data_IF_197164349994
#
_entry.id   IF_197164349994
#
_cell.length_a   1.000
_cell.length_b   1.000
_cell.length_c   1.000
_cell.angle_alpha   90.00
_cell.angle_beta   90.00
_cell.angle_gamma   90.00
#
_symmetry.space_group_name_H-M   'P 1'
#
loop_
_entity.id
_entity.type
_entity.pdbx_description
1 polymer ?
#
# COMPACT_ATOMS: atom_id res chain seq x y z
N UNK A 1 -6.13 9.86 -9.75
CA UNK A 1 -6.49 9.70 -10.71
C UNK A 1 -7.34 8.61 -11.04
N UNK A 2 -8.17 8.04 -10.13
CA UNK A 2 -9.21 7.47 -10.01
C UNK A 2 -10.68 8.07 -10.38
N UNK A 3 -10.54 9.30 -9.62
CA UNK A 3 -11.39 10.63 -9.98
C UNK A 3 -10.72 11.61 -10.47
N UNK A 4 -11.73 12.67 -11.11
CA UNK A 4 -11.08 13.86 -11.95
C UNK A 4 -11.14 14.83 -10.60
N UNK A 5 -10.28 15.99 -10.19
CA UNK A 5 -10.53 17.30 -9.77
C UNK A 5 -11.26 17.83 -9.94
N UNK A 6 -12.24 18.77 -9.49
CA UNK A 6 -12.96 19.53 -10.02
C UNK A 6 -12.35 20.80 -9.92
N UNK A 7 -10.95 21.10 -9.45
CA UNK A 7 -10.41 21.94 -9.38
C UNK A 7 -8.94 22.03 -9.08
N UNK A 8 -7.65 22.99 -9.08
CA UNK A 8 -6.40 22.79 -8.97
C UNK A 8 -5.45 21.98 -9.31
N UNK A 9 -4.76 21.34 -8.54
CA UNK A 9 -3.07 20.18 -9.43
C UNK A 9 -2.91 19.20 -8.44
N UNK A 10 -2.48 18.07 -8.94
CA UNK A 10 -2.36 17.12 -8.57
C UNK A 10 -0.88 16.93 -9.42
N UNK A 11 0.42 16.62 -8.37
CA UNK A 11 1.73 16.09 -8.59
C UNK A 11 2.04 15.06 -7.51
N UNK A 12 2.72 13.84 -8.50
CA UNK A 12 2.93 13.04 -7.98
C UNK A 12 4.55 12.34 -9.10
N UNK A 13 5.70 12.32 -8.34
CA UNK A 13 6.80 12.28 -9.08
C UNK A 13 7.05 13.04 -10.03
N UNK A 14 6.93 14.52 -9.61
CA UNK A 14 7.12 15.31 -10.88
C UNK A 14 5.94 15.28 -12.18
N UNK A 15 4.97 14.39 -11.94
CA UNK A 15 4.13 14.14 -13.40
C UNK A 15 3.08 15.27 -12.67
N UNK A 16 2.51 16.09 -12.92
CA UNK A 16 1.11 16.43 -12.85
C UNK A 16 -0.01 15.55 -13.56
N UNK A 17 -0.28 14.68 -12.62
CA UNK A 17 -1.69 13.95 -12.61
C UNK A 17 -3.16 14.45 -13.22
N UNK A 18 -3.30 15.67 -12.78
CA UNK A 18 -4.26 16.55 -13.51
C UNK A 18 -4.70 16.92 -14.67
N UNK A 19 -3.47 16.73 -15.66
CA UNK A 19 -3.61 16.92 -16.97
C UNK A 19 -3.14 15.75 -18.01
N UNK A 20 -3.44 14.48 -17.60
CA UNK A 20 -3.34 13.50 -17.71
C UNK A 20 -4.58 13.23 -18.51
N UNK A 21 -4.52 12.62 -20.11
CA UNK A 21 -5.95 11.83 -20.35
C UNK A 21 -5.98 10.58 -19.54
N UNK A 22 -6.97 9.75 -20.20
CA UNK A 22 -7.32 8.59 -19.78
C UNK A 22 -6.46 7.34 -19.94
N UNK A 23 -6.12 7.39 -21.15
CA UNK A 23 -4.41 6.78 -21.87
C UNK A 23 -3.36 6.01 -21.13
N UNK A 24 -2.93 7.56 -20.21
CA UNK A 24 -2.14 8.15 -19.63
C UNK A 24 -2.50 8.03 -17.88
N UNK A 25 -3.70 7.98 -17.43
CA UNK A 25 -4.31 7.67 -16.24
C UNK A 25 -4.09 6.68 -16.23
N UNK A 26 -4.61 5.72 -17.10
CA UNK A 26 -3.91 3.88 -16.87
C UNK A 26 -2.83 3.30 -17.20
N UNK A 27 -1.96 3.98 -17.66
CA UNK A 27 -0.28 3.76 -17.50
C UNK A 27 0.35 4.02 -16.17
N UNK A 28 -0.21 5.40 -15.85
CA UNK A 28 -0.57 6.07 -14.41
C UNK A 28 -0.40 5.08 -13.21
N UNK A 29 -1.67 4.82 -12.99
CA UNK A 29 -2.02 3.36 -12.74
C UNK A 29 -1.22 2.19 -12.27
N UNK A 30 -0.91 2.13 -13.78
CA UNK A 30 -0.10 0.58 -13.74
C UNK A 30 0.99 0.75 -13.48
N UNK A 31 1.67 1.50 -13.40
CA UNK A 31 3.50 1.38 -13.21
C UNK A 31 3.71 2.22 -11.79
N UNK A 32 2.62 3.24 -11.96
CA UNK A 32 3.49 4.65 -10.77
C UNK A 32 2.44 4.42 -9.54
N UNK A 33 1.23 3.45 -9.64
CA UNK A 33 0.61 3.43 -8.13
C UNK A 33 0.45 1.97 -7.72
N UNK A 34 0.63 1.84 -6.65
CA UNK A 34 0.04 0.52 -5.65
C UNK A 34 -1.25 0.72 -4.85
N UNK A 35 -2.05 0.41 -4.96
CA UNK A 35 -2.87 -0.07 -3.95
C UNK A 35 -3.11 -1.56 -2.74
N UNK A 36 -3.38 -0.98 -1.68
CA UNK A 36 -3.90 -1.62 -0.69
C UNK A 36 -5.24 -1.68 0.06
N UNK A 37 -6.19 -2.56 -0.27
CA UNK A 37 -7.43 -2.12 0.39
C UNK A 37 -7.83 -2.54 1.42
N UNK A 38 -8.98 -2.67 2.51
CA UNK A 38 -9.33 -3.13 3.79
C UNK A 38 -9.55 -4.29 3.60
N UNK A 39 -10.35 -4.87 2.40
CA UNK A 39 -10.57 -5.90 1.87
C UNK A 39 -10.62 -6.94 1.07
N UNK A 40 -8.56 -6.76 1.49
CA UNK A 40 -7.60 -7.34 0.30
C UNK A 40 -7.86 -7.76 -1.20
N UNK A 41 -9.11 -8.17 -1.83
CA UNK A 41 -9.55 -8.16 -2.79
C UNK A 41 -8.80 -9.13 -4.03
N UNK A 42 -8.89 -10.07 -3.38
CA UNK A 42 -7.86 -11.13 -3.84
C UNK A 42 -8.62 -11.84 -4.88
N UNK A 43 -7.91 -12.12 -6.17
CA UNK A 43 -8.62 -13.38 -6.52
C UNK A 43 -8.51 -14.54 -5.97
N UNK A 44 -10.37 -15.26 -5.98
CA UNK A 44 -10.07 -16.46 -4.76
C UNK A 44 -9.59 -18.14 -5.30
N UNK A 45 -9.79 -17.82 -7.02
CA UNK A 45 -9.52 -18.95 -7.64
C UNK A 45 -7.95 -18.61 -8.13
N UNK A 46 -7.26 -17.95 -7.57
CA UNK A 46 -5.67 -17.63 -7.62
C UNK A 46 -5.05 -17.77 -6.57
N UNK A 47 -4.22 -18.77 -6.55
CA UNK A 47 -2.76 -19.03 -5.64
C UNK A 47 -2.01 -17.47 -5.21
N UNK A 48 -1.95 -17.51 -3.73
CA UNK A 48 -0.98 -15.86 -3.44
C UNK A 48 -0.04 -15.78 -4.53
N UNK A 49 0.64 -16.59 -5.01
CA UNK A 49 1.77 -16.36 -5.97
C UNK A 49 1.08 -15.83 -7.06
N UNK A 50 -0.15 -16.51 -7.53
CA UNK A 50 -0.46 -15.92 -8.40
C UNK A 50 -1.66 -14.78 -8.99
N UNK A 51 -1.74 -14.55 -7.70
CA UNK A 51 -2.16 -13.03 -7.31
C UNK A 51 -1.65 -11.71 -7.83
N UNK A 52 0.07 -12.12 -7.32
CA UNK A 52 1.10 -11.19 -7.04
C UNK A 52 1.57 -10.82 -8.78
N UNK A 53 1.77 -11.85 -9.53
CA UNK A 53 1.87 -12.58 -10.79
C UNK A 53 0.98 -11.75 -11.84
N UNK A 54 -0.28 -12.07 -11.36
CA UNK A 54 -1.41 -10.95 -12.41
C UNK A 54 -0.76 -9.48 -12.38
N UNK A 55 -0.73 -8.95 -11.32
CA UNK A 55 -0.25 -7.39 -11.03
C UNK A 55 0.89 -6.96 -11.77
N UNK A 56 2.15 -8.30 -11.83
CA UNK A 56 3.12 -7.63 -12.63
C UNK A 56 3.01 -8.21 -14.23
N UNK A 57 2.64 -8.92 -14.64
CA UNK A 57 2.55 -9.01 -15.80
C UNK A 57 2.39 -8.03 -16.68
N UNK A 58 1.52 -6.88 -16.40
CA UNK A 58 1.69 -5.21 -17.56
C UNK A 58 2.51 -4.32 -17.02
N UNK A 59 3.32 -4.52 -16.01
CA UNK A 59 4.09 -4.01 -15.67
C UNK A 59 5.45 -3.99 -15.97
N UNK A 60 6.14 -2.74 -16.63
CA UNK A 60 7.54 -2.96 -17.59
C UNK A 60 8.80 -3.02 -16.51
N UNK A 61 8.49 -2.95 -15.26
CA UNK A 61 9.96 -3.05 -13.99
C UNK A 61 9.45 -3.08 -12.81
N UNK A 62 8.88 -4.58 -13.06
CA UNK A 62 8.33 -5.13 -11.77
C UNK A 62 9.18 -5.93 -11.38
N UNK A 63 9.36 -6.23 -10.21
CA UNK A 63 10.03 -7.06 -8.76
C UNK A 63 9.78 -8.47 -8.66
N UNK A 64 10.72 -9.27 -8.74
CA UNK A 64 10.78 -10.40 -9.06
C UNK A 64 9.82 -11.31 -7.32
N UNK A 65 8.83 -11.94 -8.29
CA UNK A 65 7.65 -12.09 -7.60
C UNK A 65 7.75 -13.28 -5.90
N UNK A 66 8.93 -13.93 -6.67
CA UNK A 66 9.44 -15.11 -5.31
C UNK A 66 9.58 -14.32 -4.23
N UNK A 67 10.99 -13.01 -4.44
CA UNK A 67 11.29 -12.11 -3.75
C UNK A 67 10.81 -11.68 -2.53
N UNK A 68 9.66 -10.97 -3.62
CA UNK A 68 8.73 -10.05 -2.58
C UNK A 68 7.99 -11.06 -1.55
N UNK A 69 7.46 -12.01 -2.45
CA UNK A 69 6.63 -12.89 -1.78
C UNK A 69 7.53 -13.51 -0.23
N UNK A 70 8.54 -13.83 -0.05
CA UNK A 70 9.52 -13.91 1.15
C UNK A 70 10.16 -12.73 1.79
N UNK A 71 10.02 -11.71 1.39
CA UNK A 71 10.08 -10.35 1.72
C UNK A 71 8.59 -9.98 3.07
N UNK A 72 7.24 -10.73 2.60
CA UNK A 72 6.40 -10.04 3.24
C UNK A 72 6.21 -11.75 3.80
N UNK A 73 7.03 -12.70 4.13
CA UNK A 73 6.73 -13.99 5.17
C UNK A 73 5.84 -15.15 4.60
N UNK A 74 5.84 -15.41 3.16
CA UNK A 74 5.04 -15.96 2.01
C UNK A 74 5.42 -17.19 1.67
N UNK A 75 6.63 -16.91 1.85
CA UNK A 75 7.45 -18.23 0.94
C UNK A 75 6.94 -20.13 0.79
N UNK A 76 6.36 -20.12 2.40
CA UNK A 76 5.41 -21.71 2.55
C UNK A 76 4.02 -21.46 2.05
N UNK A 77 3.63 -20.45 2.21
CA UNK A 77 1.81 -20.20 1.27
C UNK A 77 1.96 -19.44 0.38
N UNK A 78 2.95 -19.42 -0.41
CA UNK A 78 2.50 -18.79 -2.18
C UNK A 78 1.91 -19.69 -3.27
N UNK A 79 1.62 -21.36 -2.57
CA UNK A 79 0.95 -21.85 -3.32
C UNK A 79 -0.55 -22.02 -2.94
N UNK A 80 -0.96 -21.38 -1.85
CA UNK A 80 -2.32 -21.59 -1.03
C UNK A 80 -2.77 -20.49 -1.75
N UNK A 81 -4.28 -21.31 -1.99
CA UNK A 81 -5.79 -19.94 -2.33
C UNK A 81 -6.12 -19.12 -1.12
N UNK A 82 -6.54 -18.02 -1.39
CA UNK A 82 -7.12 -17.19 -0.85
C UNK A 82 -7.97 -17.69 0.96
N UNK A 83 -8.38 -18.77 0.69
CA UNK A 83 -9.70 -19.51 1.11
C UNK A 83 -9.01 -20.19 2.71
N UNK A 84 -7.52 -20.70 1.68
CA UNK A 84 -6.52 -21.36 2.90
C UNK A 84 -5.62 -20.22 4.06
N UNK A 85 -6.03 -19.16 3.96
CA UNK A 85 -4.92 -18.42 4.04
C UNK A 85 -5.85 -17.15 5.40
N UNK A 86 -5.09 -16.67 6.63
CA UNK A 86 -5.83 -16.09 7.52
C UNK A 86 -5.88 -14.85 7.02
N UNK A 87 -6.61 -13.65 7.32
CA UNK A 87 -6.89 -12.20 7.35
C UNK A 87 -5.64 -11.78 7.05
N UNK A 88 -4.10 -11.33 8.49
CA UNK A 88 -3.18 -11.22 7.63
C UNK A 88 -2.61 -11.45 6.43
N UNK A 89 -2.53 -13.27 6.22
CA UNK A 89 -1.83 -13.67 5.46
C UNK A 89 -2.40 -12.78 4.06
N UNK A 90 -3.88 -13.16 3.99
CA UNK A 90 -4.47 -12.48 2.92
C UNK A 90 -3.90 -10.85 2.84
N UNK A 91 -3.96 -9.80 3.59
CA UNK A 91 -3.34 -8.85 3.60
C UNK A 91 -1.95 -8.61 3.25
N UNK A 92 -1.02 -9.47 3.71
CA UNK A 92 0.25 -9.53 2.91
C UNK A 92 0.49 -9.92 1.65
N UNK A 93 -0.79 -10.65 1.04
CA UNK A 93 -0.71 -11.04 -0.61
C UNK A 93 -1.01 -9.90 -0.67
N UNK A 94 -2.23 -9.16 -0.55
CA UNK A 94 -2.54 -7.68 -1.16
C UNK A 94 -1.35 -6.72 -1.19
N UNK A 95 -0.46 -6.46 -0.03
CA UNK A 95 0.25 -5.98 -0.15
C UNK A 95 1.47 -6.62 -0.83
N UNK A 96 1.82 -7.73 -0.76
CA UNK A 96 2.82 -8.07 -2.33
C UNK A 96 2.69 -7.34 -3.23
N UNK A 97 1.51 -7.59 -4.01
CA UNK A 97 0.44 -7.53 -5.49
C UNK A 97 0.71 -6.06 -5.33
N UNK A 98 0.88 -5.25 -4.52
CA UNK A 98 1.12 -3.48 -4.68
C UNK A 98 2.37 -3.19 -4.82
N UNK A 99 3.37 -4.06 -4.22
CA UNK A 99 4.83 -3.68 -4.23
C UNK A 99 5.66 -4.05 -5.05
N UNK A 100 5.52 -5.65 -5.77
CA UNK A 100 5.68 -5.66 -6.84
C UNK A 100 5.68 -5.65 -8.41
N UNK A 101 4.80 -4.29 -8.08
CA UNK A 101 4.45 -3.12 -9.20
C UNK A 101 5.51 -2.36 -9.39
N UNK A 102 6.44 -2.66 -8.17
CA UNK A 102 7.85 -1.42 -8.27
C UNK A 102 7.03 0.26 -8.33
N UNK A 103 5.95 0.37 -7.57
CA UNK A 103 4.99 1.33 -7.67
C UNK A 103 6.23 3.06 -6.98
N UNK A 104 5.83 3.77 -7.28
CA UNK A 104 6.26 5.03 -7.04
C UNK A 104 5.70 5.91 -5.61
N UNK A 105 4.42 5.31 -5.43
CA UNK A 105 3.47 5.60 -4.56
C UNK A 105 2.54 4.67 -3.92
N UNK A 106 2.30 3.95 -2.99
CA UNK A 106 1.57 3.06 -2.05
C UNK A 106 0.77 3.84 -1.73
N UNK A 107 -0.95 3.52 -1.74
CA UNK A 107 -2.04 4.02 -1.09
C UNK A 107 -2.64 3.00 -0.39
N UNK A 108 -2.55 2.99 1.11
CA UNK A 108 -3.28 2.01 1.67
C UNK A 108 -4.26 2.33 2.30
N UNK A 109 -5.57 1.87 2.60
CA UNK A 109 -6.53 2.11 2.99
C UNK A 109 -7.24 1.16 4.23
N UNK A 110 -6.88 1.60 5.10
CA UNK A 110 -7.48 0.64 6.24
C UNK A 110 -6.55 -0.35 6.51
N UNK A 111 -5.16 -0.23 6.51
CA UNK A 111 -4.47 -1.64 6.25
C UNK A 111 -4.77 -2.87 7.12
N UNK A 112 -5.08 -2.43 8.32
CA UNK A 112 -4.98 -2.83 9.61
C UNK A 112 -6.44 -3.40 10.07
N UNK A 113 -7.74 -2.52 9.47
CA UNK A 113 -8.63 -2.38 9.93
C UNK A 113 -9.67 -3.68 9.80
N UNK A 114 -9.21 -4.72 9.77
CA UNK A 114 -9.97 -6.05 9.33
C UNK A 114 -9.21 -6.97 10.57
N UNK A 115 -7.73 -6.74 10.98
CA UNK A 115 -6.95 -7.14 11.53
C UNK A 115 -6.89 -7.24 13.45
N UNK A 116 -6.55 -8.33 13.83
CA UNK A 116 -5.83 -8.40 15.00
C UNK A 116 -4.73 -7.51 15.24
N UNK A 117 -4.55 -6.80 16.79
CA UNK A 117 -3.48 -6.05 17.26
C UNK A 117 -2.00 -6.63 16.58
N UNK A 118 -1.82 -7.92 16.93
CA UNK A 118 0.15 -8.25 16.42
C UNK A 118 -0.38 -8.18 15.00
N UNK A 119 -1.24 -9.12 14.54
CA UNK A 119 -1.28 -8.88 13.15
C UNK A 119 -1.31 -7.57 12.28
N UNK A 120 -1.80 -6.62 12.92
CA UNK A 120 -1.95 -5.63 12.37
C UNK A 120 -0.38 -4.64 12.55
N UNK A 121 0.18 -4.82 13.96
CA UNK A 121 1.97 -3.99 14.16
C UNK A 121 2.53 -4.92 13.15
N UNK A 122 2.72 -5.89 12.50
CA UNK A 122 3.44 -7.08 11.58
C UNK A 122 2.92 -5.89 10.49
N UNK A 123 1.87 -5.77 9.74
CA UNK A 123 1.43 -5.02 8.48
C UNK A 123 1.98 -3.88 8.64
N UNK A 124 1.94 -2.90 9.29
CA UNK A 124 2.08 -1.79 9.38
C UNK A 124 4.12 -1.51 9.67
N UNK A 125 4.74 -2.49 10.64
CA UNK A 125 6.03 -2.42 10.45
C UNK A 125 6.55 -3.34 8.84
N UNK A 126 6.17 -3.73 7.84
CA UNK A 126 6.02 -4.11 6.69
C UNK A 126 6.15 -3.03 5.93
N UNK A 127 5.30 -2.38 6.00
CA UNK A 127 4.71 -0.85 5.52
C UNK A 127 5.97 0.13 5.96
N UNK A 128 6.14 0.34 6.80
CA UNK A 128 7.25 1.14 7.21
C UNK A 128 8.60 0.98 7.01
N UNK A 129 9.04 -0.53 6.61
CA UNK A 129 10.36 -0.70 6.42
C UNK A 129 10.33 -0.79 4.65
N UNK A 130 9.47 -1.07 4.37
CA UNK A 130 9.12 -1.17 2.61
C UNK A 130 8.98 0.17 2.18
N UNK A 131 8.65 1.01 2.85
CA UNK A 131 8.89 2.90 2.39
C UNK A 131 10.12 3.23 2.82
N UNK A 132 11.07 2.66 3.94
CA UNK A 132 11.98 2.85 3.93
C UNK A 132 13.43 2.32 2.81
N UNK A 133 13.56 1.33 2.73
CA UNK A 133 13.95 0.50 1.73
C UNK A 133 14.43 0.60 0.23
N UNK A 134 12.97 1.22 0.02
CA UNK A 134 12.32 1.34 -1.55
C UNK A 134 12.61 2.59 -2.01
N UNK A 135 12.57 3.63 -0.88
CA UNK A 135 12.68 4.88 -1.00
C UNK A 135 11.24 5.32 -1.49
N UNK A 136 10.39 4.63 -1.68
CA UNK A 136 8.32 4.59 -2.21
C UNK A 136 8.14 5.41 -1.45
N UNK A 137 6.89 6.32 -1.48
CA UNK A 137 5.92 6.79 -0.69
C UNK A 137 5.17 6.23 -0.55
N UNK A 138 5.08 5.61 1.24
CA UNK A 138 3.36 5.34 1.29
C UNK A 138 2.49 6.49 1.98
N UNK A 139 1.52 6.59 1.02
CA UNK A 139 0.16 7.13 2.15
C UNK A 139 -0.78 5.82 2.91
N UNK A 140 -1.02 6.38 4.44
CA UNK A 140 -2.03 5.16 5.25
C UNK A 140 -3.20 6.23 5.32
N UNK A 141 -4.42 5.87 4.80
CA UNK A 141 -5.16 6.57 5.37
C UNK A 141 -5.93 5.83 5.90
N UNK A 142 -6.51 6.01 7.53
CA UNK A 142 -6.98 5.44 9.10
C UNK A 142 -7.57 6.22 10.31
N UNK A 143 -8.19 5.49 10.47
CA UNK A 143 -8.71 6.56 11.77
C UNK A 143 -8.54 6.67 13.07
N UNK A 144 -7.03 5.48 13.10
CA UNK A 144 -5.97 5.24 14.32
C UNK A 144 -5.10 6.10 14.39
N UNK A 145 -5.45 7.17 15.07
CA UNK A 145 -4.33 8.32 15.63
C UNK A 145 -3.69 7.59 16.34
N UNK A 146 -3.44 6.42 17.28
CA UNK A 146 -2.42 6.04 17.92
C UNK A 146 -0.90 5.65 16.89
N UNK A 147 -1.30 5.27 15.50
CA UNK A 147 0.01 5.22 14.82
C UNK A 147 0.56 6.15 14.07
N UNK A 148 0.13 7.20 14.05
CA UNK A 148 0.98 8.82 13.60
C UNK A 148 2.23 9.24 13.82
N UNK A 149 2.88 8.46 15.29
CA UNK A 149 4.30 8.81 15.62
C UNK A 149 4.95 7.66 14.31
N UNK A 150 4.30 6.67 13.75
CA UNK A 150 5.67 6.09 13.09
C UNK A 150 5.56 6.66 11.62
N UNK A 151 4.93 7.97 11.27
CA UNK A 151 4.46 8.84 9.88
C UNK A 151 5.39 10.36 9.67
N UNK A 152 6.24 10.40 8.62
CA UNK A 152 7.21 11.28 8.50
C UNK A 152 6.12 12.81 8.26
N UNK A 153 5.31 12.42 8.05
CA UNK A 153 3.46 13.63 7.92
C UNK A 153 2.82 12.88 8.12
N UNK A 154 1.85 13.49 9.36
CA UNK A 154 0.03 12.97 9.26
C UNK A 154 -0.52 14.55 8.71
N UNK A 155 -1.66 14.31 7.99
CA UNK A 155 -2.94 15.55 7.44
C UNK A 155 -3.53 15.02 7.93
N UNK A 156 -4.54 15.62 8.82
CA UNK A 156 -5.68 15.20 9.47
C UNK A 156 -7.00 16.18 8.90
N UNK A 157 -7.65 15.40 8.39
CA UNK A 157 -9.35 15.53 7.48
C UNK A 157 -10.48 16.15 8.16
N UNK A 158 -11.29 16.86 8.12
CA UNK A 158 -12.52 16.83 8.95
C UNK A 158 -13.34 17.63 7.65
N UNK A 159 -14.12 16.83 7.62
CA UNK A 159 -15.38 17.66 6.45
C UNK A 159 -14.72 17.25 5.30
N UNK A 160 -14.22 16.73 4.72
CA UNK A 160 -13.40 16.62 3.54
C UNK A 160 -12.61 17.81 3.03
N UNK A 161 -11.92 18.34 3.71
CA UNK A 161 -10.98 19.46 4.13
C UNK A 161 -9.66 19.17 5.12
N UNK A 162 -8.37 19.25 4.20
CA UNK A 162 -7.17 19.75 5.45
C UNK A 162 -7.21 20.43 6.25
N UNK A 163 -7.66 20.01 8.01
CA UNK A 163 -7.64 21.38 8.33
C UNK A 163 -6.49 21.73 9.35
N UNK A 164 -5.60 20.19 9.44
CA UNK A 164 -4.01 20.52 10.00
C UNK A 164 -3.03 19.39 9.59
N UNK A 165 -1.64 20.11 8.88
CA UNK A 165 -0.62 19.09 8.67
C UNK A 165 0.52 19.23 9.95
N UNK A 166 1.16 18.73 10.15
CA UNK A 166 1.82 17.99 11.03
C UNK A 166 3.02 16.70 10.58
N UNK A 167 4.38 17.84 10.88
CA UNK A 167 5.58 16.91 9.95
C UNK A 167 6.17 16.36 11.23
N UNK A 168 6.53 15.29 11.13
CA UNK A 168 7.44 14.90 12.54
C UNK A 168 9.00 14.49 11.78
N UNK A 169 9.58 15.08 12.45
CA UNK A 169 11.33 14.75 11.95
C UNK A 169 11.84 13.74 12.70
N UNK A 170 11.23 13.02 13.35
CA UNK A 170 11.75 12.03 14.20
C UNK A 170 10.60 11.02 14.58
N UNK A 171 10.29 10.48 13.58
CA UNK A 171 9.20 9.40 13.28
C UNK A 171 10.03 7.61 13.93
N UNK A 172 9.08 7.22 15.13
CA UNK A 172 9.40 6.11 15.57
C UNK A 172 9.18 5.17 14.48
N UNK A 173 9.90 3.69 15.40
CA UNK A 173 9.31 2.56 14.64
C UNK A 173 8.23 2.20 15.38
N UNK A 174 7.37 1.45 14.70
CA UNK A 174 5.95 0.98 15.28
C UNK A 174 5.81 -0.01 16.34
N UNK A 175 7.57 -0.81 16.09
CA UNK A 175 7.48 -1.34 17.56
C UNK A 175 7.56 -0.68 19.01
N UNK A 176 7.52 0.63 18.57
CA UNK A 176 7.66 1.16 19.70
C UNK A 176 6.01 1.88 19.98
N UNK A 177 5.50 1.46 19.63
CA UNK A 177 3.81 2.44 19.69
C UNK A 177 3.13 0.76 20.17
N UNK A 178 1.84 1.65 21.14
CA UNK A 178 0.77 0.71 21.87
C UNK A 178 -0.52 1.64 21.11
N UNK A 179 -1.50 0.58 20.66
CA UNK A 179 -2.72 1.57 20.24
C UNK A 179 -4.06 0.63 20.59
#
# INVERSE_FOLDING_TARGET
>A
GMDKASSGRVWVNNKEITKLNDKELIEYRRNDIGFVFQFYNLIQNLTAKENVELATQLCSDALNVDDILEEVGLQDRKNNFPSQLSGGEQQRVAIARAIAKNPKLLLCDEPTGALDYKTGKQILKLLQDTCRKEKMTVIIITHNTAITPMSDKVIHFKNGTAEKVEINENPISIDNIEW
#
